data_IF_588817523712
#
_entry.id   IF_588817523712
#
_cell.length_a   1.000
_cell.length_b   1.000
_cell.length_c   1.000
_cell.angle_alpha   90.00
_cell.angle_beta   90.00
_cell.angle_gamma   90.00
#
_symmetry.space_group_name_H-M   'P 1'
#
loop_
_entity.id
_entity.type
_entity.pdbx_description
1 polymer ?
#
# COMPACT_ATOMS: atom_id res chain seq x y z
N UNK A 1 -16.99 -19.67 -4.41
CA UNK A 1 -16.24 -19.97 -2.82
C UNK A 1 -17.20 -19.35 -1.93
N UNK A 2 -17.88 -20.94 -1.27
CA UNK A 2 -18.79 -20.71 -0.20
C UNK A 2 -17.72 -20.12 1.37
N UNK A 3 -17.96 -18.53 1.46
CA UNK A 3 -17.12 -18.13 2.70
C UNK A 3 -17.61 -18.92 4.10
N UNK A 4 -16.70 -19.70 4.41
CA UNK A 4 -17.42 -20.68 6.02
C UNK A 4 -17.44 -19.55 6.85
N UNK A 5 -19.26 -19.46 7.14
CA UNK A 5 -19.04 -18.41 8.37
C UNK A 5 -18.71 -18.47 9.46
N UNK A 6 -17.28 -18.34 9.63
CA UNK A 6 -16.70 -18.40 11.06
C UNK A 6 -17.64 -17.65 12.25
N UNK A 7 -18.67 -18.88 13.05
CA UNK A 7 -18.78 -18.00 13.71
C UNK A 7 -18.15 -16.98 14.74
N UNK A 8 -18.18 -16.07 15.29
CA UNK A 8 -17.15 -14.74 15.78
C UNK A 8 -17.80 -15.85 17.66
N UNK A 9 -16.73 -15.71 18.48
CA UNK A 9 -16.92 -15.95 19.53
C UNK A 9 -17.52 -15.34 20.32
N UNK A 10 -18.58 -15.35 21.11
CA UNK A 10 -19.54 -14.61 21.81
C UNK A 10 -18.81 -14.18 22.73
N UNK A 11 -18.91 -12.35 23.06
CA UNK A 11 -17.95 -11.53 23.42
C UNK A 11 -16.92 -10.78 22.58
N UNK A 12 -16.71 -11.10 21.56
CA UNK A 12 -16.33 -10.49 20.73
C UNK A 12 -16.80 -9.88 19.31
N UNK A 13 -16.47 -8.78 19.24
CA UNK A 13 -17.64 -7.69 18.53
C UNK A 13 -16.65 -7.59 17.21
N UNK A 14 -16.77 -7.77 15.76
CA UNK A 14 -16.20 -7.61 15.01
C UNK A 14 -16.65 -6.58 14.29
N UNK A 15 -15.56 -5.38 15.01
CA UNK A 15 -15.43 -3.89 14.40
C UNK A 15 -15.07 -3.57 13.24
N UNK A 16 -14.78 -4.51 12.75
CA UNK A 16 -14.01 -4.01 10.78
C UNK A 16 -12.82 -3.03 10.88
N UNK A 17 -12.14 -3.30 12.48
CA UNK A 17 -10.86 -2.28 13.02
C UNK A 17 -9.99 -2.94 12.13
N UNK A 18 -9.19 -1.97 11.02
CA UNK A 18 -7.74 -2.38 10.53
C UNK A 18 -6.61 -1.64 11.00
N UNK A 19 -5.63 -2.13 11.25
CA UNK A 19 -4.54 -1.59 11.92
C UNK A 19 -3.34 -1.79 10.63
N UNK A 20 -2.65 -0.80 10.81
CA UNK A 20 -1.59 -0.28 9.70
C UNK A 20 -0.09 -0.79 10.66
N UNK A 21 0.80 -1.23 9.40
CA UNK A 21 2.03 -2.04 10.61
C UNK A 21 3.39 -1.24 10.17
N UNK A 22 4.02 -0.47 10.83
CA UNK A 22 5.10 0.25 10.67
C UNK A 22 5.54 -0.56 11.47
N UNK A 23 7.23 -1.32 10.95
CA UNK A 23 7.96 -2.19 11.41
C UNK A 23 9.56 -2.02 11.08
N UNK A 24 10.11 -2.01 12.05
CA UNK A 24 11.34 -1.57 11.80
C UNK A 24 12.23 -2.96 12.14
N UNK A 25 13.36 -2.93 11.02
CA UNK A 25 14.15 -4.13 10.86
C UNK A 25 15.52 -3.22 10.95
N UNK A 26 16.29 -3.40 9.84
CA UNK A 26 17.47 -2.88 9.11
C UNK A 26 17.07 -1.80 8.57
N UNK A 27 15.95 -1.76 8.05
CA UNK A 27 15.30 -0.54 7.55
C UNK A 27 13.85 -0.90 8.20
N UNK A 28 13.30 0.83 7.87
CA UNK A 28 11.64 1.09 7.86
C UNK A 28 10.63 0.58 7.00
N UNK A 29 10.04 -0.29 7.13
CA UNK A 29 8.59 0.06 6.34
C UNK A 29 6.89 -0.21 6.93
N UNK A 30 5.97 0.36 6.29
CA UNK A 30 4.96 0.69 6.40
C UNK A 30 4.35 -0.54 6.02
N UNK A 31 3.51 -0.90 5.83
CA UNK A 31 2.00 -1.82 5.32
C UNK A 31 0.71 -0.97 5.94
N UNK A 32 0.43 -0.73 5.04
CA UNK A 32 -1.06 0.02 5.26
C UNK A 32 -2.18 -0.73 6.02
N UNK A 33 -2.46 -1.90 5.30
CA UNK A 33 -3.53 -2.92 5.24
C UNK A 33 -4.50 -2.05 4.86
N UNK A 34 -5.75 -2.44 5.12
CA UNK A 34 -6.75 -1.61 4.46
C UNK A 34 -7.16 0.03 5.34
N UNK A 35 -7.28 1.02 4.54
CA UNK A 35 -6.99 2.13 5.03
C UNK A 35 -8.31 3.30 4.17
N UNK A 36 -8.95 4.31 4.70
CA UNK A 36 -9.96 5.17 4.14
C UNK A 36 -9.05 6.29 3.13
N UNK A 37 -8.09 6.93 3.80
CA UNK A 37 -7.07 7.76 3.10
C UNK A 37 -6.10 7.50 3.00
N UNK A 38 -4.79 8.23 2.31
CA UNK A 38 -3.86 8.16 2.48
C UNK A 38 -3.35 8.82 3.77
N UNK A 39 -3.80 9.81 4.56
CA UNK A 39 -4.32 10.64 5.13
C UNK A 39 -4.15 9.94 6.94
N UNK A 40 -5.11 8.93 6.41
CA UNK A 40 -4.81 8.16 7.79
C UNK A 40 -3.47 7.90 8.62
N UNK A 41 -2.65 7.74 7.40
CA UNK A 41 -1.23 6.36 7.36
C UNK A 41 -0.18 8.00 7.43
N UNK A 42 -0.22 9.02 6.28
CA UNK A 42 0.53 10.03 6.01
C UNK A 42 1.41 10.66 6.70
N UNK A 43 1.51 10.83 7.85
CA UNK A 43 1.99 10.97 9.31
C UNK A 43 3.62 10.20 9.62
N UNK A 44 3.18 9.02 9.29
CA UNK A 44 4.31 7.45 9.51
C UNK A 44 5.05 6.96 8.48
N UNK A 45 4.84 7.89 7.29
CA UNK A 45 5.58 7.38 5.92
C UNK A 45 7.05 8.20 6.00
N UNK A 46 6.93 9.26 6.09
CA UNK A 46 8.40 10.14 5.84
C UNK A 46 9.79 9.40 6.42
N UNK A 47 9.49 8.87 6.92
CA UNK A 47 10.82 8.14 7.74
C UNK A 47 10.97 6.50 7.27
N UNK A 48 10.06 6.00 6.72
CA UNK A 48 9.75 4.86 5.97
C UNK A 48 11.09 4.69 4.58
N UNK A 49 11.70 3.68 4.20
CA UNK A 49 12.06 3.30 3.06
C UNK A 49 11.80 2.51 2.44
N UNK A 50 10.53 1.89 2.75
CA UNK A 50 9.27 1.50 1.94
C UNK A 50 8.15 2.01 2.31
N UNK A 51 7.05 1.78 1.65
CA UNK A 51 5.45 1.96 1.78
C UNK A 51 4.76 1.29 0.84
N UNK A 52 3.86 0.24 1.90
CA UNK A 52 3.31 -1.07 0.79
C UNK A 52 1.67 -0.18 1.10
N UNK A 53 1.26 0.26 0.05
CA UNK A 53 -0.25 1.10 -0.02
C UNK A 53 -0.98 0.23 -1.09
N UNK A 54 -2.62 -0.04 0.01
CA UNK A 54 -3.32 -0.22 -0.35
C UNK A 54 -4.24 0.55 -1.25
N UNK A 55 -5.21 -0.08 -2.44
CA UNK A 55 -5.67 0.85 -3.89
C UNK A 55 -7.00 0.78 -4.04
N UNK A 56 -7.53 0.14 -3.03
CA UNK A 56 -9.41 0.48 -3.04
C UNK A 56 -9.79 1.40 -2.70
N UNK A 57 -9.33 2.42 -1.76
CA UNK A 57 -10.11 3.60 -1.07
C UNK A 57 -9.06 4.67 -0.99
N UNK A 58 -8.13 4.30 -1.37
CA UNK A 58 -6.90 5.70 -1.79
C UNK A 58 -7.07 5.71 -2.92
N UNK A 59 -6.68 7.34 -3.88
CA UNK A 59 -6.19 7.22 -5.22
C UNK A 59 -4.74 7.22 -5.72
N UNK A 60 -5.18 6.62 -6.95
CA UNK A 60 -3.50 6.35 -7.48
C UNK A 60 -2.78 7.78 -7.60
N UNK A 61 -3.36 9.27 -7.88
CA UNK A 61 -3.06 10.68 -7.76
C UNK A 61 -2.29 10.93 -6.58
N UNK A 62 -3.21 10.38 -5.53
CA UNK A 62 -2.37 11.15 -4.57
C UNK A 62 -1.53 10.35 -3.77
N UNK A 63 -1.33 9.57 -4.39
CA UNK A 63 0.17 8.41 -3.90
C UNK A 63 1.54 8.69 -4.71
N UNK A 64 0.72 9.00 -6.12
CA UNK A 64 1.82 9.60 -7.22
C UNK A 64 2.51 10.70 -6.71
N UNK A 65 1.65 11.74 -6.16
CA UNK A 65 1.75 13.17 -6.22
C UNK A 65 2.83 12.99 -4.31
N UNK A 66 1.99 12.59 -3.57
CA UNK A 66 3.55 11.88 -2.77
C UNK A 66 4.53 11.37 -3.04
N UNK A 67 4.78 10.65 -3.73
CA UNK A 67 6.32 9.91 -4.24
C UNK A 67 6.96 10.46 -4.84
N UNK A 68 6.56 11.79 -5.73
CA UNK A 68 6.90 12.41 -6.11
C UNK A 68 8.07 13.59 -5.33
N UNK A 69 7.08 14.10 -4.09
CA UNK A 69 7.93 14.58 -2.92
C UNK A 69 9.07 13.68 -1.91
N UNK A 70 8.71 12.63 -2.13
CA UNK A 70 9.56 11.63 -1.57
C UNK A 70 10.14 10.50 -2.40
N UNK A 71 10.74 11.12 -3.05
CA UNK A 71 11.86 9.93 -4.32
C UNK A 71 12.71 8.91 -3.20
N UNK A 72 13.14 9.51 -2.21
CA UNK A 72 13.73 8.31 -1.14
C UNK A 72 13.27 7.04 -0.49
N UNK A 73 11.71 7.14 -0.87
CA UNK A 73 10.85 6.35 -0.28
C UNK A 73 10.37 5.31 -1.46
N UNK A 74 10.53 3.95 -1.04
CA UNK A 74 9.76 3.16 -2.31
C UNK A 74 8.47 2.86 -2.11
N UNK A 75 7.81 3.15 -3.15
CA UNK A 75 6.09 3.10 -2.73
C UNK A 75 5.88 1.80 -3.59
N UNK A 76 4.97 0.93 -3.05
CA UNK A 76 4.66 -0.47 -3.53
C UNK A 76 2.96 -0.52 -3.30
N UNK A 77 2.75 -0.25 -4.69
CA UNK A 77 0.96 -0.43 -4.74
C UNK A 77 0.62 -1.89 -4.67
N UNK A 78 -1.01 -2.39 -3.70
CA UNK A 78 -1.19 -4.04 -3.60
C UNK A 78 -2.97 -3.00 -3.58
N UNK A 79 -3.70 -4.61 -3.19
CA UNK A 79 -5.25 -4.42 -3.06
C UNK A 79 -5.68 -3.55 -4.14
N UNK A 80 -5.50 -3.92 -5.28
CA UNK A 80 -5.94 -2.59 -6.58
C UNK A 80 -7.44 -3.84 -6.51
N UNK A 81 -8.72 -2.68 -6.89
CA UNK A 81 -9.64 -3.25 -7.31
C UNK A 81 -9.19 -3.37 -8.54
N UNK A 82 -10.29 -4.95 -9.04
CA UNK A 82 -10.36 -5.56 -10.36
C UNK A 82 -10.90 -4.80 -11.30
N UNK A 83 -11.91 -3.86 -11.16
CA UNK A 83 -12.38 -2.90 -12.04
C UNK A 83 -10.90 -1.45 -12.30
N UNK A 84 -10.04 -1.64 -12.00
CA UNK A 84 -9.12 -0.49 -12.24
C UNK A 84 -8.30 -1.14 -13.37
N UNK A 85 -7.72 -0.37 -14.15
CA UNK A 85 -7.01 -0.33 -15.10
C UNK A 85 -5.35 -0.31 -15.14
N UNK A 86 -4.69 -1.46 -15.20
CA UNK A 86 -3.77 -1.67 -14.34
C UNK A 86 -2.62 -1.16 -15.23
N UNK A 87 -2.91 -1.03 -16.76
CA UNK A 87 -2.14 -0.66 -17.49
C UNK A 87 -1.93 1.30 -17.75
N UNK A 88 -3.58 1.54 -17.40
CA UNK A 88 -3.29 2.97 -17.16
C UNK A 88 -2.84 3.50 -15.87
N UNK A 89 -2.63 2.63 -14.61
CA UNK A 89 -1.88 2.86 -13.81
C UNK A 89 -0.10 2.85 -13.72
N UNK A 90 0.53 2.18 -14.91
CA UNK A 90 1.69 1.60 -15.30
C UNK A 90 2.03 3.13 -16.26
N UNK A 91 1.23 3.27 -16.98
CA UNK A 91 1.39 4.90 -17.64
C UNK A 91 1.37 6.09 -17.52
N UNK A 92 0.68 6.21 -16.32
CA UNK A 92 0.70 7.43 -15.25
C UNK A 92 1.64 7.23 -14.35
N UNK A 93 2.63 6.44 -13.89
CA UNK A 93 3.95 5.78 -13.32
C UNK A 93 5.36 6.21 -14.16
N UNK A 94 4.86 5.69 -15.63
CA UNK A 94 5.76 5.76 -16.83
C UNK A 94 5.54 7.46 -16.98
N UNK A 95 4.67 8.05 -16.98
CA UNK A 95 4.65 9.63 -17.74
C UNK A 95 5.35 10.87 -16.44
N UNK A 96 5.25 10.03 -14.91
CA UNK A 96 5.85 11.01 -14.01
C UNK A 96 7.40 10.53 -13.93
N UNK A 97 8.05 9.90 -14.61
CA UNK A 97 9.49 8.91 -14.55
C UNK A 97 9.87 8.55 -13.25
N UNK A 98 8.72 8.28 -12.90
CA UNK A 98 8.98 7.68 -11.17
C UNK A 98 9.28 6.11 -11.17
N UNK A 99 10.58 6.19 -10.67
CA UNK A 99 11.69 4.69 -10.51
C UNK A 99 11.36 4.29 -8.87
N UNK A 100 10.42 5.43 -8.03
CA UNK A 100 10.21 4.70 -6.72
C UNK A 100 8.92 3.85 -6.79
N UNK A 101 8.49 3.85 -7.36
CA UNK A 101 6.99 3.59 -7.39
C UNK A 101 6.98 2.34 -8.12
N UNK A 102 6.20 1.15 -7.63
CA UNK A 102 5.76 -0.32 -8.41
C UNK A 102 4.50 -0.63 -7.81
N UNK A 103 3.84 -1.42 -8.75
CA UNK A 103 2.41 -2.44 -8.80
C UNK A 103 3.11 -3.67 -7.84
N UNK A 104 2.49 -3.96 -7.13
CA UNK A 104 2.65 -5.49 -6.25
C UNK A 104 1.95 -6.20 -7.23
N UNK A 105 2.61 -7.78 -7.75
CA UNK A 105 2.24 -8.46 -8.53
C UNK A 105 1.97 -9.94 -7.48
N UNK A 106 1.36 -11.23 -7.86
CA UNK A 106 1.27 -12.13 -7.35
C UNK A 106 2.95 -12.89 -7.60
N UNK A 107 3.36 -13.65 -5.66
CA UNK A 107 4.49 -14.06 -6.37
C UNK A 107 5.77 -13.25 -6.46
N UNK A 108 5.54 -12.24 -6.68
CA UNK A 108 6.83 -10.65 -6.75
C UNK A 108 7.28 -10.85 -5.75
N UNK A 109 8.64 -11.63 -5.22
CA UNK A 109 9.14 -10.91 -3.91
C UNK A 109 9.76 -9.22 -4.19
N UNK A 110 9.38 -8.34 -3.02
CA UNK A 110 9.91 -6.80 -2.89
C UNK A 110 11.66 -7.84 -2.43
N UNK A 111 12.30 -6.84 -3.61
CA UNK A 111 14.15 -7.18 -2.82
C UNK A 111 14.51 -5.63 -2.32
N UNK A 112 14.14 -5.77 -1.61
CA UNK A 112 14.65 -4.16 -0.21
C UNK A 112 16.55 -4.55 -0.13
N UNK A 113 16.94 -4.97 -1.03
CA UNK A 113 18.75 -4.89 -1.32
C UNK A 113 18.88 -4.19 -1.54
N UNK A 114 18.51 -2.97 -2.43
CA UNK A 114 18.90 -2.14 -3.47
C UNK A 114 19.29 -0.89 -2.70
N UNK A 115 21.00 0.06 -2.81
CA UNK A 115 21.27 0.78 -2.21
C UNK A 115 21.09 1.98 -2.66
#
# INVERSE_FOLDING_TARGET
MEYMKLKIPEGYKNQCESFAFKVKCEEKFLYSSDIKSLEDIKKYMPDCRYVIIEMTHVSLEEVIDWAVEHEKTQVIISHIDPGFSLEGYKLLIEKKDLTNVAIAEEGKGIDFSHR
#
